data_IF_122206272656
#
_entry.id   IF_122206272656
#
_cell.length_a   1.000
_cell.length_b   1.000
_cell.length_c   1.000
_cell.angle_alpha   90.00
_cell.angle_beta   90.00
_cell.angle_gamma   90.00
#
_symmetry.space_group_name_H-M   'P 1'
#
loop_
_entity.id
_entity.type
_entity.pdbx_description
1 polymer ?
#
# COMPACT_ATOMS: atom_id res chain seq x y z
N UNK A 1 0.55 23.30 -15.79
CA UNK A 1 -0.51 23.31 -14.32
C UNK A 1 -1.01 23.64 -13.74
N UNK A 2 -2.34 23.79 -13.14
CA UNK A 2 -2.71 25.09 -11.99
C UNK A 2 -2.83 24.56 -10.49
N UNK A 3 -2.39 25.29 -10.17
CA UNK A 3 -2.54 26.28 -8.49
C UNK A 3 -3.91 25.05 -8.12
N UNK A 4 -3.51 24.34 -7.18
CA UNK A 4 -4.52 23.67 -5.94
C UNK A 4 -4.70 24.41 -5.10
N UNK A 5 -5.71 25.39 -5.10
CA UNK A 5 -5.81 26.80 -3.86
C UNK A 5 -5.79 26.00 -2.60
N UNK A 6 -7.43 24.95 -2.21
CA UNK A 6 -7.14 24.94 -0.97
C UNK A 6 -6.05 24.18 -0.59
N UNK A 7 -4.96 23.30 -1.09
CA UNK A 7 -3.84 22.96 -0.96
C UNK A 7 -2.97 23.49 -0.66
N UNK A 8 -2.51 24.70 -1.09
CA UNK A 8 -1.58 25.92 -1.26
C UNK A 8 -1.82 26.83 -0.40
N UNK A 9 -3.14 27.17 -0.01
CA UNK A 9 -3.52 27.64 1.36
C UNK A 9 -3.13 26.95 2.53
N UNK A 10 -3.74 25.86 3.34
CA UNK A 10 -3.41 24.81 4.08
C UNK A 10 -1.67 25.06 4.16
N UNK A 11 -0.79 24.70 2.96
CA UNK A 11 0.78 24.73 3.43
C UNK A 11 0.73 26.26 3.94
N UNK A 12 0.34 27.77 3.16
CA UNK A 12 0.34 28.43 3.68
C UNK A 12 0.14 29.00 5.33
N UNK A 13 -0.91 28.30 5.82
CA UNK A 13 -1.63 28.23 6.98
C UNK A 13 -0.23 27.49 7.75
N UNK A 14 0.28 26.20 7.24
CA UNK A 14 1.44 25.26 8.16
C UNK A 14 3.00 26.33 7.88
N UNK A 15 3.22 27.12 7.27
CA UNK A 15 4.17 27.87 7.04
C UNK A 15 4.41 29.05 8.28
N UNK A 16 3.01 29.43 8.66
CA UNK A 16 2.81 30.47 9.59
C UNK A 16 2.78 29.71 11.24
N UNK A 17 3.12 27.87 11.21
CA UNK A 17 3.30 27.16 12.24
C UNK A 17 1.72 27.08 12.95
N UNK A 18 0.63 27.32 11.99
CA UNK A 18 -0.79 26.89 12.47
C UNK A 18 -0.53 25.13 12.18
N UNK A 19 -1.80 24.65 13.07
CA UNK A 19 -1.93 22.84 13.33
C UNK A 19 -3.28 22.79 12.84
N UNK A 20 -3.27 21.58 12.70
CA UNK A 20 -4.90 21.06 12.66
C UNK A 20 -4.74 20.02 13.89
N UNK A 21 -6.30 19.93 14.29
CA UNK A 21 -6.24 18.47 15.44
C UNK A 21 -5.41 17.30 15.04
N UNK A 22 -5.95 17.08 13.95
CA UNK A 22 -5.77 15.66 13.62
C UNK A 22 -3.93 15.21 13.17
N UNK A 23 -3.01 16.50 13.33
CA UNK A 23 -2.01 16.48 12.67
C UNK A 23 -0.85 15.15 13.59
N UNK A 24 -1.09 15.06 14.56
CA UNK A 24 -0.48 14.45 15.80
C UNK A 24 -0.96 13.07 15.60
N UNK A 25 -2.25 12.28 15.18
CA UNK A 25 -2.62 11.04 14.46
C UNK A 25 -2.62 10.71 13.39
N UNK A 26 -2.49 11.73 12.40
CA UNK A 26 -1.71 11.72 11.34
C UNK A 26 -0.20 11.04 11.33
N UNK A 27 0.63 11.82 11.87
CA UNK A 27 1.92 11.17 12.26
C UNK A 27 1.86 9.94 12.70
N UNK A 28 1.42 9.44 14.35
CA UNK A 28 1.01 8.08 14.31
C UNK A 28 0.88 7.42 13.28
N UNK A 29 -0.23 7.23 12.67
CA UNK A 29 -0.46 6.62 11.46
C UNK A 29 0.24 6.18 10.16
N UNK A 30 1.22 7.88 10.32
CA UNK A 30 2.53 7.50 9.28
C UNK A 30 3.51 6.09 10.04
N UNK A 31 3.71 6.49 11.03
CA UNK A 31 5.00 5.48 11.63
C UNK A 31 4.35 4.09 11.84
N UNK A 32 2.65 3.91 12.05
CA UNK A 32 2.68 2.72 12.26
C UNK A 32 2.17 1.97 11.04
N UNK A 33 2.16 2.79 9.48
CA UNK A 33 2.30 2.80 8.11
C UNK A 33 3.97 1.72 7.80
N UNK A 34 4.42 2.76 8.36
CA UNK A 34 5.96 2.35 7.78
C UNK A 34 6.91 0.78 8.85
N UNK A 35 5.73 0.69 9.62
CA UNK A 35 5.84 -0.33 10.91
C UNK A 35 5.45 -1.86 10.03
N UNK A 36 4.35 -1.94 9.08
CA UNK A 36 3.72 -2.61 8.54
C UNK A 36 4.49 -3.51 7.78
N UNK A 37 5.52 -4.57 7.47
CA UNK A 37 5.53 -5.17 6.59
C UNK A 37 4.82 -6.19 6.24
N UNK A 38 4.32 -6.81 4.99
CA UNK A 38 3.29 -8.05 4.26
C UNK A 38 4.02 -8.92 4.34
N UNK A 39 5.12 -9.27 4.03
CA UNK A 39 6.22 -10.16 3.14
C UNK A 39 5.47 -10.87 1.93
N UNK A 40 6.47 -11.19 1.33
CA UNK A 40 5.96 -11.74 -0.27
C UNK A 40 5.56 -13.71 0.12
N UNK A 41 5.00 -13.84 -0.65
CA UNK A 41 4.96 -15.77 -1.23
C UNK A 41 3.23 -16.41 -1.59
N UNK A 42 3.49 -17.36 -1.92
CA UNK A 42 2.55 -17.98 -2.66
C UNK A 42 2.33 -19.14 -2.11
N UNK A 43 1.45 -19.75 -2.31
CA UNK A 43 0.67 -21.58 -2.23
C UNK A 43 0.61 -22.21 -2.97
N UNK A 44 0.65 -21.61 -4.41
CA UNK A 44 0.32 -22.60 -5.77
C UNK A 44 1.32 -23.80 -5.51
N UNK A 45 2.38 -23.20 -5.55
CA UNK A 45 3.50 -24.78 -5.42
C UNK A 45 3.50 -25.94 -4.11
N UNK A 46 3.22 -25.25 -3.37
CA UNK A 46 2.73 -26.27 -2.20
C UNK A 46 1.44 -27.23 -2.37
N UNK A 47 0.38 -26.47 -3.09
CA UNK A 47 -0.75 -26.96 -3.64
C UNK A 47 -0.56 -28.03 -4.90
N UNK A 48 0.65 -27.81 -5.96
CA UNK A 48 0.84 -28.35 -6.51
C UNK A 48 1.74 -29.90 -5.69
N UNK A 49 2.69 -29.72 -4.82
CA UNK A 49 3.50 -30.90 -4.33
C UNK A 49 2.61 -31.51 -3.77
N UNK A 50 1.46 -31.23 -3.44
CA UNK A 50 0.65 -32.17 -2.54
C UNK A 50 0.09 -32.96 -3.42
N UNK A 51 -0.13 -32.72 -4.04
CA UNK A 51 -1.14 -33.19 -5.26
C UNK A 51 -0.22 -34.31 -6.35
N UNK A 52 0.60 -33.91 -6.27
CA UNK A 52 1.89 -34.64 -7.00
C UNK A 52 2.28 -36.12 -6.28
N UNK A 53 2.33 -35.50 -4.48
CA UNK A 53 2.56 -36.70 -3.58
C UNK A 53 1.61 -37.49 -3.60
N UNK A 54 0.20 -37.28 -3.30
CA UNK A 54 -0.68 -38.09 -3.41
C UNK A 54 -1.15 -38.64 -4.77
N UNK A 55 -0.95 -38.13 -6.17
CA UNK A 55 -1.22 -39.06 -7.21
C UNK A 55 -0.06 -40.43 -7.18
N UNK A 56 1.36 -40.33 -6.29
CA UNK A 56 1.90 -40.99 -6.40
C UNK A 56 1.92 -42.16 -5.04
N UNK A 57 1.55 -41.52 -4.15
CA UNK A 57 0.57 -42.57 -3.14
C UNK A 57 -0.17 -43.05 -3.59
N UNK A 58 -1.29 -43.09 -4.22
CA UNK A 58 -2.02 -43.81 -4.78
C UNK A 58 -1.82 -45.03 -5.81
N UNK A 59 -0.42 -44.49 -6.71
CA UNK A 59 -0.11 -45.40 -7.99
C UNK A 59 0.77 -46.48 -6.88
N UNK A 60 1.42 -45.94 -5.52
CA UNK A 60 1.96 -46.91 -4.76
C UNK A 60 1.37 -47.83 -4.16
N UNK A 61 0.31 -47.64 -3.62
CA UNK A 61 -0.54 -48.49 -3.01
C UNK A 61 -1.29 -50.05 -4.20
N UNK A 62 -1.82 -48.97 -5.40
CA UNK A 62 -1.89 -50.03 -6.19
C UNK A 62 -0.44 -51.32 -6.59
N UNK A 63 0.41 -50.72 -6.91
CA UNK A 63 1.47 -51.61 -6.62
C UNK A 63 1.74 -52.39 -5.26
N UNK A 64 1.50 -52.14 -4.74
CA UNK A 64 1.43 -53.03 -3.06
C UNK A 64 0.43 -53.81 -3.38
N UNK A 65 -0.84 -53.92 -3.71
CA UNK A 65 -2.04 -54.41 -3.79
C UNK A 65 -1.48 -55.70 -4.88
N UNK A 66 -0.67 -54.88 -5.88
CA UNK A 66 -0.44 -55.96 -7.49
C UNK A 66 0.23 -57.07 -6.98
N UNK A 67 1.90 -56.68 -6.14
CA UNK A 67 2.63 -57.42 -5.52
C UNK A 67 2.00 -58.29 -4.49
N UNK A 68 1.05 -57.86 -3.24
CA UNK A 68 0.60 -59.22 -2.58
C UNK A 68 0.20 -59.72 -3.31
N UNK A 69 -1.06 -59.81 -4.69
CA UNK A 69 -1.75 -60.52 -5.59
C UNK A 69 -0.14 -62.13 -6.05
N UNK A 70 0.68 -61.23 -6.94
CA UNK A 70 1.57 -62.19 -7.46
C UNK A 70 2.14 -63.20 -5.87
N UNK A 71 2.38 -62.66 -4.89
CA UNK A 71 2.96 -63.31 -3.76
C UNK A 71 2.15 -64.81 -3.61
N UNK A 72 0.97 -64.34 -3.39
CA UNK A 72 -0.22 -65.34 -3.00
C UNK A 72 -0.33 -66.21 -3.87
N UNK A 73 -0.47 -65.95 -5.46
CA UNK A 73 -0.33 -66.57 -6.54
C UNK A 73 0.88 -67.75 -6.65
N UNK A 74 1.89 -67.37 -6.33
CA UNK A 74 3.04 -67.93 -6.06
C UNK A 74 3.36 -68.55 -5.25
N UNK A 75 2.44 -68.59 -3.60
CA UNK A 75 2.46 -68.98 -2.95
C UNK A 75 1.66 -70.77 -2.97
N UNK A 76 0.12 -70.07 -3.87
CA UNK A 76 -0.72 -71.08 -3.95
C UNK A 76 -0.33 -72.21 -5.29
N UNK A 77 0.55 -71.67 -6.19
CA UNK A 77 1.22 -72.47 -6.95
C UNK A 77 2.51 -73.67 -6.05
N UNK A 78 2.46 -73.29 -5.35
CA UNK A 78 4.41 -74.43 -4.83
C UNK A 78 5.24 -74.19 -5.32
N UNK A 79 5.23 -72.83 -5.92
CA UNK A 79 6.73 -72.22 -6.65
C UNK A 79 7.53 -71.36 -5.45
N UNK A 80 8.75 -70.75 -6.18
CA UNK A 80 9.44 -70.02 -5.46
C UNK A 80 8.87 -69.10 -5.70
N UNK A 81 8.89 -67.78 -4.64
CA UNK A 81 8.11 -66.89 -4.15
C UNK A 81 9.01 -65.82 -3.68
N UNK A 82 10.20 -65.87 -3.41
CA UNK A 82 11.91 -65.30 -3.24
C UNK A 82 11.92 -63.88 -4.18
N UNK A 83 11.36 -63.79 -5.90
CA UNK A 83 11.08 -62.40 -6.32
C UNK A 83 10.24 -61.65 -6.14
N UNK A 84 9.11 -62.32 -5.81
CA UNK A 84 7.53 -61.75 -5.54
C UNK A 84 7.59 -61.17 -3.90
N UNK A 85 8.13 -61.75 -3.23
CA UNK A 85 8.50 -61.49 -1.90
C UNK A 85 9.30 -59.84 -1.71
N UNK A 86 10.60 -59.76 -2.50
CA UNK A 86 11.34 -59.09 -2.94
C UNK A 86 10.25 -57.83 -3.46
N UNK A 87 10.11 -57.48 -4.29
CA UNK A 87 8.61 -57.16 -5.04
C UNK A 87 8.00 -56.42 -4.42
N UNK A 88 7.50 -57.01 -3.38
CA UNK A 88 6.10 -56.35 -2.36
C UNK A 88 7.00 -55.51 -1.57
N UNK A 89 8.01 -56.08 -0.61
CA UNK A 89 8.84 -55.33 0.02
C UNK A 89 9.23 -54.31 -0.55
N UNK A 90 9.75 -54.22 -1.91
CA UNK A 90 10.50 -52.64 -2.38
C UNK A 90 9.31 -51.68 -2.27
N UNK A 91 7.97 -52.55 -2.96
CA UNK A 91 6.99 -51.31 -3.42
C UNK A 91 6.32 -50.84 -1.44
N UNK A 92 6.09 -51.60 -0.94
CA UNK A 92 5.90 -51.19 0.34
C UNK A 92 6.54 -50.55 1.43
N UNK A 93 8.39 -50.58 0.97
CA UNK A 93 9.25 -49.34 1.57
C UNK A 93 8.74 -48.37 0.67
N UNK A 94 8.83 -48.27 -0.85
CA UNK A 94 8.04 -47.09 -1.52
C UNK A 94 7.14 -46.11 -0.89
N UNK A 95 6.12 -46.85 -0.64
CA UNK A 95 5.08 -46.57 -0.41
C UNK A 95 5.15 -45.62 1.54
N UNK A 96 5.90 -46.07 2.17
CA UNK A 96 6.20 -45.89 3.46
C UNK A 96 6.63 -44.67 3.05
N UNK A 97 7.63 -44.61 2.09
CA UNK A 97 8.56 -42.86 1.72
C UNK A 97 7.73 -42.09 1.69
N UNK A 98 7.19 -42.11 0.49
CA UNK A 98 6.06 -41.15 0.21
C UNK A 98 5.13 -40.42 0.91
N UNK A 99 4.46 -41.95 1.53
CA UNK A 99 3.33 -41.83 2.79
C UNK A 99 4.00 -40.48 3.98
N UNK A 100 5.09 -40.30 4.06
CA UNK A 100 5.89 -39.69 4.90
C UNK A 100 5.95 -38.32 4.02
N UNK A 101 6.67 -38.54 2.97
CA UNK A 101 6.59 -36.93 1.98
C UNK A 101 4.90 -36.62 1.72
N UNK A 102 4.22 -37.30 1.63
CA UNK A 102 2.85 -37.09 1.72
C UNK A 102 2.21 -35.92 3.18
N UNK A 103 2.40 -36.54 4.54
CA UNK A 103 2.38 -35.85 5.48
C UNK A 103 2.88 -34.33 5.33
N UNK A 104 4.51 -34.75 5.32
CA UNK A 104 5.26 -33.11 5.30
C UNK A 104 5.08 -32.37 3.74
N UNK A 105 4.48 -32.59 3.05
CA UNK A 105 3.93 -31.64 1.85
C UNK A 105 2.80 -30.86 2.30
N UNK A 106 1.88 -31.84 3.05
CA UNK A 106 0.75 -31.62 3.46
C UNK A 106 0.73 -30.24 5.13
N UNK A 107 1.51 -30.57 6.23
CA UNK A 107 2.08 -30.06 6.78
C UNK A 107 2.77 -28.30 6.04
N UNK A 108 3.57 -28.60 4.84
CA UNK A 108 4.09 -27.04 4.50
C UNK A 108 2.88 -26.78 3.86
N UNK A 109 2.18 -27.25 3.33
CA UNK A 109 0.74 -26.15 2.63
C UNK A 109 0.04 -25.89 3.59
N UNK A 110 -0.43 -26.79 4.89
CA UNK A 110 -0.73 -25.71 6.00
C UNK A 110 -0.20 -24.62 6.42
N UNK A 111 0.85 -24.43 6.85
CA UNK A 111 2.27 -23.49 6.82
C UNK A 111 1.74 -22.05 5.87
N UNK A 112 1.95 -22.66 5.01
CA UNK A 112 1.89 -21.50 3.57
C UNK A 112 0.83 -21.07 3.71
N UNK A 113 -0.62 -21.87 4.08
CA UNK A 113 -2.01 -21.28 3.65
C UNK A 113 -2.35 -20.06 5.54
N UNK A 114 -1.82 -20.12 6.30
CA UNK A 114 -2.19 -19.81 7.43
C UNK A 114 -0.83 -18.45 7.60
N UNK A 115 0.21 -18.57 6.76
CA UNK A 115 0.97 -17.32 6.79
C UNK A 115 0.25 -16.74 5.36
N UNK A 116 -0.17 -16.99 4.62
CA UNK A 116 -0.99 -16.37 3.62
C UNK A 116 -2.33 -15.78 3.90
N UNK A 117 -2.78 -15.91 4.76
CA UNK A 117 -3.79 -15.59 5.54
C UNK A 117 -3.36 -14.10 6.87
N UNK A 118 -2.15 -14.33 7.67
CA UNK A 118 -2.15 -13.27 8.32
C UNK A 118 -1.31 -12.56 7.08
N UNK A 119 -0.70 -12.51 5.62
CA UNK A 119 -0.64 -11.42 4.86
C UNK A 119 -1.71 -10.73 4.58
N UNK A 120 -2.71 -11.63 4.00
CA UNK A 120 -4.02 -10.88 3.79
C UNK A 120 -4.79 -9.70 4.63
N UNK A 121 -4.21 -10.65 6.22
CA UNK A 121 -4.86 -9.26 6.98
C UNK A 121 -3.96 -8.15 7.52
N UNK A 122 -2.29 -8.05 7.13
CA UNK A 122 -1.99 -7.18 7.34
C UNK A 122 -2.08 -6.05 6.38
N UNK A 123 -2.02 -6.41 4.56
CA UNK A 123 -2.67 -5.65 3.98
C UNK A 123 -4.04 -5.13 4.11
N UNK A 124 -5.04 -5.98 4.50
CA UNK A 124 -6.15 -5.34 4.76
C UNK A 124 -6.13 -4.69 6.00
N UNK A 125 -5.14 -4.46 6.94
CA UNK A 125 -4.88 -3.74 8.20
C UNK A 125 -4.30 -2.39 7.48
N UNK A 126 -2.99 -2.55 6.52
CA UNK A 126 -1.68 -1.64 5.90
C UNK A 126 -3.47 -0.74 5.01
N UNK A 127 -4.11 -0.88 4.36
CA UNK A 127 -4.89 -0.35 3.56
C UNK A 127 -5.93 0.58 4.92
N UNK A 128 -7.03 0.14 5.36
CA UNK A 128 -7.25 0.77 6.15
C UNK A 128 -6.48 2.00 6.78
N UNK A 129 -5.50 1.82 7.23
CA UNK A 129 -4.65 2.87 7.62
C UNK A 129 -4.67 3.88 6.80
N UNK A 130 -4.19 3.56 5.20
CA UNK A 130 -3.98 4.52 4.57
C UNK A 130 -5.03 5.29 4.16
N UNK A 131 -6.51 4.71 4.56
CA UNK A 131 -7.55 5.63 3.95
C UNK A 131 -7.85 6.50 4.84
N UNK A 132 -7.63 6.07 6.46
CA UNK A 132 -7.38 6.76 8.01
C UNK A 132 -6.46 8.17 7.63
N UNK A 133 -5.56 8.00 7.12
CA UNK A 133 -4.56 8.48 6.96
C UNK A 133 -5.32 9.78 5.87
N UNK A 134 -5.36 9.14 4.60
CA UNK A 134 -6.01 10.20 3.66
C UNK A 134 -7.20 10.81 4.08
N UNK A 135 -8.38 10.18 4.81
CA UNK A 135 -9.42 11.31 5.44
C UNK A 135 -8.93 12.09 6.61
N UNK A 136 -8.10 11.88 7.62
CA UNK A 136 -7.46 12.69 8.54
C UNK A 136 -6.54 14.04 7.87
N UNK A 137 -6.00 13.42 6.67
CA UNK A 137 -5.31 14.65 6.05
C UNK A 137 -6.15 15.34 5.04
N UNK A 138 -7.15 15.10 4.68
CA UNK A 138 -8.42 15.77 4.28
C UNK A 138 -8.79 16.78 5.13
N UNK A 139 -9.10 16.12 6.64
CA UNK A 139 -9.92 17.00 7.16
C UNK A 139 -8.71 18.15 8.07
N UNK A 140 -7.70 18.14 8.37
CA UNK A 140 -6.74 18.89 8.94
C UNK A 140 -6.30 20.04 7.66
N UNK A 141 -6.70 19.94 6.24
CA UNK A 141 -6.59 20.81 5.30
C UNK A 141 -7.85 21.44 5.21
N UNK A 142 -8.87 20.91 5.54
CA UNK A 142 -10.17 21.43 5.76
C UNK A 142 -10.32 22.68 6.76
N UNK A 143 -9.49 22.09 8.05
CA UNK A 143 -9.46 22.64 9.13
C UNK A 143 -8.39 24.39 8.69
N UNK A 144 -7.48 24.02 8.20
CA UNK A 144 -6.58 25.03 8.01
C UNK A 144 -7.00 26.05 7.01
N UNK A 145 -7.24 25.50 6.09
CA UNK A 145 -8.36 26.34 4.97
C UNK A 145 -9.45 26.96 5.58
N UNK A 146 -10.06 26.75 6.05
CA UNK A 146 -11.14 27.56 7.28
C UNK A 146 -11.12 28.38 8.13
N UNK A 147 -9.25 28.38 8.75
CA UNK A 147 -8.81 29.13 9.56
C UNK A 147 -8.53 30.51 8.64
N UNK A 148 -8.13 30.52 7.48
CA UNK A 148 -7.43 31.33 6.52
C UNK A 148 -8.73 31.46 5.90
N UNK A 149 -9.80 31.22 5.37
CA UNK A 149 -11.10 31.56 4.82
C UNK A 149 -11.35 32.96 4.57
N UNK A 150 -11.12 33.51 5.79
CA UNK A 150 -11.47 34.77 5.45
C UNK A 150 -10.59 36.16 4.97
N UNK A 151 -9.19 35.76 5.49
CA UNK A 151 -8.32 36.21 5.20
C UNK A 151 -7.81 36.26 3.71
N UNK A 152 -7.95 34.90 3.39
CA UNK A 152 -7.78 34.60 1.87
C UNK A 152 -9.03 35.44 0.71
N UNK A 153 -10.12 35.59 1.23
CA UNK A 153 -11.11 36.30 0.86
C UNK A 153 -10.40 37.89 0.39
N UNK A 154 -10.30 38.45 1.50
CA UNK A 154 -9.56 39.70 1.47
C UNK A 154 -8.66 39.80 0.69
N UNK A 155 -7.53 38.98 0.66
CA UNK A 155 -6.18 39.17 0.16
C UNK A 155 -6.25 39.11 -1.21
N UNK A 156 -7.30 38.22 -1.36
CA UNK A 156 -7.77 38.05 -2.81
C UNK A 156 -8.36 39.63 -3.70
N UNK A 157 -9.52 39.92 -2.72
CA UNK A 157 -10.08 40.86 -3.08
C UNK A 157 -9.08 42.26 -3.29
N UNK A 158 -7.90 42.57 -2.45
CA UNK A 158 -6.85 43.21 -2.66
C UNK A 158 -5.80 43.14 -3.84
N UNK A 159 -5.60 42.01 -4.38
CA UNK A 159 -5.33 41.83 -5.52
C UNK A 159 -5.29 42.79 -6.58
N UNK A 160 -4.53 43.97 -6.66
CA UNK A 160 -4.13 44.88 -7.88
C UNK A 160 -4.41 43.93 -9.03
N UNK A 161 -6.12 44.59 -9.78
CA UNK A 161 -6.14 44.30 -11.10
C UNK A 161 -6.86 42.69 -11.41
N UNK A 162 -7.07 42.26 -10.15
CA UNK A 162 -8.48 41.13 -9.84
C UNK A 162 -9.17 41.80 -9.91
N UNK A 163 -9.80 40.90 -11.20
CA UNK A 163 -11.52 41.43 -11.31
C UNK A 163 -12.48 40.97 -10.09
N UNK A 164 -13.88 41.52 -10.27
CA UNK A 164 -14.59 40.99 -9.37
C UNK A 164 -15.02 39.48 -9.48
N UNK A 165 -14.70 39.11 -8.48
CA UNK A 165 -14.63 37.37 -8.03
C UNK A 165 -15.55 37.21 -7.23
N UNK A 166 -16.79 36.51 -7.63
CA UNK A 166 -17.65 35.82 -6.98
C UNK A 166 -17.05 34.98 -5.51
N UNK A 167 -16.33 33.82 -5.74
CA UNK A 167 -16.24 33.05 -4.98
C UNK A 167 -14.15 33.00 -4.99
N UNK A 168 -14.01 33.34 -3.81
CA UNK A 168 -12.35 33.62 -3.96
C UNK A 168 -11.66 32.41 -4.09
N UNK A 169 -12.46 31.34 -4.03
CA UNK A 169 -10.89 30.28 -4.73
C UNK A 169 -11.88 29.85 -6.10
N UNK A 170 -12.81 30.17 -6.94
CA UNK A 170 -12.74 30.38 -7.97
C UNK A 170 -12.02 31.73 -8.73
N UNK A 171 -11.24 32.30 -8.29
CA UNK A 171 -10.08 33.34 -8.89
C UNK A 171 -9.09 32.70 -10.28
N UNK A 172 -8.32 33.65 -10.54
CA UNK A 172 -7.25 32.72 -11.46
C UNK A 172 -6.59 32.76 -10.76
N UNK A 173 -5.52 31.94 -11.62
CA UNK A 173 -3.99 30.67 -11.18
C UNK A 173 -3.21 32.21 -10.36
N UNK A 174 -2.75 33.04 -11.34
CA UNK A 174 -2.37 34.16 -10.71
C UNK A 174 -2.69 35.14 -8.93
N UNK A 175 -3.60 35.26 -9.57
CA UNK A 175 -4.90 36.04 -8.11
C UNK A 175 -4.89 35.13 -7.28
N UNK A 176 -5.19 34.12 -7.27
CA UNK A 176 -4.81 33.31 -5.86
C UNK A 176 -3.82 33.06 -5.73
N UNK A 177 -2.42 32.93 -6.50
CA UNK A 177 -1.51 32.30 -5.82
C UNK A 177 -0.46 33.88 -5.16
N UNK A 178 -1.09 35.06 -5.41
CA UNK A 178 -0.25 36.02 -4.76
C UNK A 178 -1.09 36.70 -3.60
N UNK A 179 -2.64 35.51 -3.32
CA UNK A 179 -3.10 35.78 -2.50
C UNK A 179 -2.25 35.07 -1.13
N UNK A 180 -2.40 33.67 -1.50
CA UNK A 180 -1.54 32.65 -1.17
C UNK A 180 -0.04 33.17 -0.66
N UNK A 181 0.51 33.66 -1.61
CA UNK A 181 1.93 34.05 -1.50
C UNK A 181 1.97 35.04 0.22
N UNK A 182 0.78 36.49 -0.36
CA UNK A 182 0.57 37.18 1.17
C UNK A 182 0.23 36.64 2.04
N UNK A 183 -0.32 35.41 2.44
CA UNK A 183 -0.62 34.98 3.81
C UNK A 183 0.01 34.04 4.58
N UNK A 184 1.49 33.32 3.18
CA UNK A 184 2.35 32.44 3.78
C UNK A 184 3.58 32.93 4.38
N UNK A 185 4.25 32.46 5.20
CA UNK A 185 5.75 32.91 5.92
C UNK A 185 7.11 32.19 4.70
N UNK A 186 7.10 33.12 4.09
CA UNK A 186 7.66 32.56 2.78
C UNK A 186 9.18 32.60 3.19
N UNK A 187 10.07 31.74 3.19
CA UNK A 187 11.67 31.46 3.21
C UNK A 187 12.28 32.19 1.94
N UNK A 188 12.02 32.20 1.11
CA UNK A 188 12.49 32.39 -0.17
C UNK A 188 11.53 33.41 -1.36
N UNK A 189 12.40 34.22 -2.02
CA UNK A 189 11.78 35.82 -2.78
C UNK A 189 10.90 35.00 -3.48
N UNK A 190 9.91 35.92 -3.95
CA UNK A 190 8.88 35.94 -4.73
C UNK A 190 9.82 35.87 -6.66
N UNK A 191 9.43 35.02 -7.15
CA UNK A 191 9.49 35.68 -8.76
C UNK A 191 8.19 35.68 -9.27
N UNK A 192 7.89 37.09 -9.69
CA UNK A 192 7.11 37.78 -10.45
C UNK A 192 7.41 37.82 -12.19
N UNK A 193 6.68 37.27 -12.76
CA UNK A 193 6.43 37.29 -14.06
C UNK A 193 5.22 37.75 -14.56
N UNK A 194 4.45 38.48 -14.11
CA UNK A 194 2.92 38.80 -14.19
C UNK A 194 2.90 40.28 -14.20
N UNK A 195 1.97 41.29 -14.77
CA UNK A 195 1.78 42.75 -14.91
C UNK A 195 1.13 43.15 -13.62
N UNK A 196 0.94 42.53 -12.24
CA UNK A 196 -0.25 43.23 -11.56
C UNK A 196 0.40 43.89 -10.97
N UNK A 197 1.66 44.71 -10.65
CA UNK A 197 2.16 45.13 -10.10
C UNK A 197 3.10 46.02 -10.74
N UNK A 198 2.91 47.48 -10.93
CA UNK A 198 3.79 48.47 -11.48
C UNK A 198 5.35 48.53 -11.51
N UNK A 199 5.84 47.99 -10.05
CA UNK A 199 7.00 48.15 -9.35
C UNK A 199 7.24 46.67 -8.74
N UNK A 200 8.56 46.20 -8.60
CA UNK A 200 8.53 45.37 -7.65
C UNK A 200 8.60 45.77 -6.33
N UNK A 201 8.99 47.04 -5.88
CA UNK A 201 8.89 47.29 -4.64
C UNK A 201 7.26 47.25 -4.36
N UNK A 202 6.65 47.74 -5.36
CA UNK A 202 4.88 47.71 -5.08
C UNK A 202 4.55 46.41 -4.20
N UNK A 203 4.86 45.14 -5.21
CA UNK A 203 4.64 43.77 -4.83
C UNK A 203 5.81 43.25 -3.78
N UNK A 204 6.55 44.01 -3.55
CA UNK A 204 7.03 43.77 -2.18
C UNK A 204 6.51 44.00 -1.27
N UNK A 205 5.88 45.62 -1.17
CA UNK A 205 5.10 46.13 0.43
C UNK A 205 3.57 45.42 0.04
N UNK A 206 2.87 45.08 -1.15
CA UNK A 206 1.96 44.18 -1.04
C UNK A 206 2.01 42.55 -0.46
N UNK A 207 3.13 41.97 -0.88
CA UNK A 207 3.44 40.36 -0.70
C UNK A 207 3.91 40.26 0.59
N UNK A 208 4.48 41.21 1.37
CA UNK A 208 5.39 41.65 2.80
C UNK A 208 6.85 40.51 2.38
N UNK A 209 7.15 40.46 1.10
CA UNK A 209 8.20 39.72 1.06
C UNK A 209 9.11 39.34 0.08
N UNK A 210 10.46 39.66 0.15
CA UNK A 210 11.02 39.64 -1.19
C UNK A 210 11.24 39.48 -2.58
N UNK A 211 10.93 40.51 -3.60
CA UNK A 211 10.59 40.11 -4.88
C UNK A 211 11.32 39.98 -5.86
N UNK A 212 11.44 39.42 -6.64
CA UNK A 212 12.52 39.40 -8.16
C UNK A 212 11.23 39.49 -9.29
N UNK A 213 11.80 40.43 -9.65
CA UNK A 213 10.78 41.06 -11.56
C UNK A 213 11.78 40.31 -12.39
N UNK A 214 10.72 39.74 -13.48
CA UNK A 214 11.40 38.59 -14.70
C UNK A 214 10.39 38.91 -15.75
#
# INVERSE_FOLDING_TARGET
MGLRTRTALARAARSRGMTAPDDEEVESIRERLTAIDVGEGDIADHRRAVAEVTTETERLREQVAAARGKLQAAREGGGDATAATAELESAVRQLSETETDSVAASQRLQRAREAARERRDRRERLRRLEDRAANLEREARAHLVGQLADRYREAVAAVPSAGNVADPFDADPVTAALAIARLAALSAPVVLACDRFGSAAAARRWLDAPVVRV
#
